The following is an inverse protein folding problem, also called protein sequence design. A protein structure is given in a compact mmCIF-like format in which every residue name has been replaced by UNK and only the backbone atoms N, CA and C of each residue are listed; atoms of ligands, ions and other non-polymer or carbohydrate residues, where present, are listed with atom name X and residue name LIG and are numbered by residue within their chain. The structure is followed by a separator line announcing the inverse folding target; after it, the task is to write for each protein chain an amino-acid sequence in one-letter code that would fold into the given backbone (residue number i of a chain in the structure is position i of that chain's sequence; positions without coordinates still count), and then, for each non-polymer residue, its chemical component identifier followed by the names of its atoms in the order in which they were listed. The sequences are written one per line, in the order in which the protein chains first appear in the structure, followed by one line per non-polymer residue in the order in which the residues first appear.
data_IF_291889911493
#
_entry.id   IF_291889911493
#
_cell.length_a   1.000
_cell.length_b   1.000
_cell.length_c   1.000
_cell.angle_alpha   90.00
_cell.angle_beta   90.00
_cell.angle_gamma   90.00
#
_symmetry.space_group_name_H-M   'P 1'
#
loop_
_entity.id
_entity.type
_entity.pdbx_description
1 polymer ?
#
# COMPACT_ATOMS: atom_id res chain seq x y z
N UNK A 1 -54.43 44.50 4.06
CA UNK A 1 -54.36 43.37 4.91
C UNK A 1 -54.56 42.20 4.72
N UNK A 2 -53.39 41.79 4.00
CA UNK A 2 -53.48 40.79 3.28
C UNK A 2 -52.64 39.59 3.58
N UNK A 3 -53.02 38.16 3.75
CA UNK A 3 -51.68 37.04 4.36
C UNK A 3 -50.76 37.08 3.28
N UNK A 4 -49.30 37.33 3.68
CA UNK A 4 -48.42 36.58 2.99
C UNK A 4 -47.66 35.48 3.72
N UNK A 5 -48.34 33.79 3.19
CA UNK A 5 -47.98 32.70 3.30
C UNK A 5 -46.25 32.57 2.52
N UNK A 6 -45.17 32.14 3.72
CA UNK A 6 -44.22 31.41 3.12
C UNK A 6 -43.62 30.38 3.73
N UNK A 7 -43.41 29.62 2.80
CA UNK A 7 -43.96 28.18 2.87
C UNK A 7 -42.20 27.91 3.96
N UNK A 8 -42.17 27.03 4.68
CA UNK A 8 -41.67 26.27 5.73
C UNK A 8 -40.63 24.46 4.70
N UNK A 9 -39.58 25.13 4.36
CA UNK A 9 -39.28 23.76 3.38
C UNK A 9 -37.75 23.68 3.03
N UNK A 10 -36.83 24.74 3.50
CA UNK A 10 -35.83 24.43 2.64
C UNK A 10 -34.07 24.58 4.12
N UNK A 11 -34.75 24.30 5.50
CA UNK A 11 -33.58 24.06 6.53
C UNK A 11 -33.50 23.18 6.62
N UNK A 12 -34.00 21.96 7.14
CA UNK A 12 -34.40 20.97 7.58
C UNK A 12 -33.32 19.79 6.33
N UNK A 13 -33.06 20.56 5.32
CA UNK A 13 -32.15 19.59 4.28
C UNK A 13 -30.76 19.81 4.18
N UNK A 14 -30.68 20.98 4.65
CA UNK A 14 -29.35 21.34 5.15
C UNK A 14 -28.88 20.58 6.20
N UNK A 15 -29.54 20.57 7.51
CA UNK A 15 -28.92 19.94 8.47
C UNK A 15 -28.65 18.31 8.81
N UNK A 16 -29.41 17.66 7.76
CA UNK A 16 -28.94 16.46 7.56
C UNK A 16 -27.81 16.00 7.16
N UNK A 17 -27.20 16.48 6.12
CA UNK A 17 -26.02 16.17 5.33
C UNK A 17 -24.74 16.55 6.39
N UNK A 18 -24.86 17.00 7.26
CA UNK A 18 -23.62 16.57 8.47
C UNK A 18 -23.55 15.84 9.32
N UNK A 19 -24.82 14.68 9.48
CA UNK A 19 -24.77 13.22 10.07
C UNK A 19 -23.54 12.32 9.15
N UNK A 20 -22.56 12.28 10.27
CA UNK A 20 -21.23 11.73 9.91
C UNK A 20 -22.36 9.98 9.92
N UNK A 21 -22.19 9.73 8.44
CA UNK A 21 -22.75 8.05 8.21
C UNK A 21 -21.97 6.94 9.17
N UNK A 22 -22.58 6.48 10.52
CA UNK A 22 -22.06 5.60 10.72
C UNK A 22 -21.55 4.11 10.28
N UNK A 23 -21.78 4.09 8.73
CA UNK A 23 -21.22 2.95 8.23
C UNK A 23 -19.70 3.69 7.55
N UNK A 24 -19.78 4.88 7.22
CA UNK A 24 -18.02 5.22 6.83
C UNK A 24 -17.28 4.98 8.13
N UNK A 25 -17.54 5.42 9.11
CA UNK A 25 -16.62 5.10 10.54
C UNK A 25 -16.62 3.51 10.59
N UNK A 26 -17.32 2.71 10.66
CA UNK A 26 -16.93 1.66 10.69
C UNK A 26 -16.31 0.96 10.06
N UNK A 27 -16.49 1.66 8.62
CA UNK A 27 -15.56 1.53 7.67
C UNK A 27 -13.94 1.39 7.38
N UNK A 28 -13.90 3.29 7.68
CA UNK A 28 -12.63 3.44 8.53
C UNK A 28 -11.60 2.76 9.70
N UNK A 29 -12.41 2.31 10.59
CA UNK A 29 -12.20 1.45 11.61
C UNK A 29 -12.03 0.27 11.34
N UNK A 30 -11.84 -0.40 9.98
CA UNK A 30 -11.79 -1.63 9.72
C UNK A 30 -10.41 -1.88 9.24
N UNK A 31 -9.82 -0.89 8.41
CA UNK A 31 -8.21 -0.87 8.26
C UNK A 31 -7.51 -0.42 9.59
N UNK A 32 -7.83 0.20 10.20
CA UNK A 32 -6.82 1.06 11.06
C UNK A 32 -7.06 -0.11 12.27
N UNK A 33 -8.31 -0.22 12.70
CA UNK A 33 -8.65 -2.29 13.89
C UNK A 33 -7.80 -3.12 13.53
N UNK A 34 -7.40 -3.28 12.63
CA UNK A 34 -6.91 -4.73 11.86
C UNK A 34 -5.29 -5.03 12.22
N UNK A 35 -4.66 -3.72 12.02
CA UNK A 35 -3.10 -4.32 12.70
C UNK A 35 -3.36 -4.46 14.08
N UNK A 36 -3.48 -4.10 15.44
CA UNK A 36 -3.53 -4.06 16.31
C UNK A 36 -4.68 -4.94 16.83
N UNK A 37 -5.46 -5.21 16.43
CA UNK A 37 -5.88 -6.50 16.31
C UNK A 37 -5.00 -8.04 16.06
N UNK A 38 -4.88 -8.09 14.69
CA UNK A 38 -3.99 -8.87 13.91
C UNK A 38 -2.91 -9.19 14.70
N UNK A 39 -2.17 -8.39 15.48
CA UNK A 39 -1.19 -8.52 16.28
C UNK A 39 -1.20 -9.37 17.48
N UNK A 40 -2.59 -8.61 17.84
CA UNK A 40 -2.86 -9.70 19.36
C UNK A 40 -3.68 -11.24 18.96
N UNK A 41 -4.12 -11.50 17.84
CA UNK A 41 -4.70 -12.57 17.86
C UNK A 41 -3.80 -13.36 17.24
N UNK A 42 -2.69 -12.91 16.76
CA UNK A 42 -1.84 -13.84 15.81
C UNK A 42 -1.15 -14.76 16.78
N UNK A 43 -0.58 -16.28 16.77
CA UNK A 43 0.52 -16.68 17.62
C UNK A 43 1.59 -16.77 17.31
N UNK A 44 2.49 -16.46 16.17
CA UNK A 44 2.98 -16.23 15.19
C UNK A 44 4.14 -15.31 15.73
N UNK A 45 5.15 -14.91 16.34
CA UNK A 45 6.70 -13.77 16.49
C UNK A 45 6.51 -13.04 15.12
N UNK A 46 7.04 -14.41 14.23
CA UNK A 46 7.26 -13.84 12.71
C UNK A 46 6.16 -13.03 12.01
N UNK A 47 5.16 -13.32 12.32
CA UNK A 47 3.97 -12.85 11.57
C UNK A 47 3.71 -10.91 12.18
N UNK A 48 3.95 -11.64 13.81
CA UNK A 48 3.94 -10.18 14.11
C UNK A 48 4.78 -9.22 13.97
N UNK A 49 6.31 -9.58 13.83
CA UNK A 49 7.39 -8.68 13.74
C UNK A 49 6.64 -8.12 11.87
N UNK A 50 6.42 -9.42 11.57
CA UNK A 50 5.75 -8.31 9.75
C UNK A 50 4.51 -7.51 10.05
N UNK A 51 3.83 -7.87 10.41
CA UNK A 51 2.14 -6.70 11.33
C UNK A 51 2.84 -4.93 11.54
N UNK A 52 4.03 -5.41 12.54
CA UNK A 52 4.88 -4.06 12.56
C UNK A 52 5.90 -3.50 11.75
N UNK A 53 6.51 -4.30 10.37
CA UNK A 53 7.40 -3.66 9.80
C UNK A 53 6.33 -3.56 8.51
N UNK A 54 5.82 -4.31 8.03
CA UNK A 54 4.79 -3.83 7.03
C UNK A 54 3.72 -2.77 7.20
N UNK A 55 3.22 -2.92 8.79
CA UNK A 55 2.09 -1.16 9.12
C UNK A 55 2.90 0.13 8.86
N UNK A 56 4.70 -0.48 9.52
CA UNK A 56 5.38 1.00 9.36
C UNK A 56 5.58 1.38 7.52
N UNK A 57 5.85 -0.12 6.64
CA UNK A 57 6.32 0.27 5.59
C UNK A 57 4.92 0.96 4.79
N UNK A 58 3.60 0.41 4.60
CA UNK A 58 2.64 0.91 4.31
C UNK A 58 2.41 2.43 4.94
N UNK A 59 2.36 2.65 6.05
CA UNK A 59 2.54 4.28 6.18
C UNK A 59 3.61 4.92 6.00
N UNK A 60 5.12 4.57 5.37
CA UNK A 60 5.76 5.48 4.67
C UNK A 60 5.40 5.27 3.31
N UNK A 61 5.15 4.07 2.91
CA UNK A 61 4.51 3.88 1.10
C UNK A 61 3.27 5.48 1.26
N UNK A 62 2.26 5.40 1.63
CA UNK A 62 1.62 6.52 1.94
C UNK A 62 2.10 7.58 1.82
N UNK A 63 3.06 8.44 2.93
CA UNK A 63 3.44 9.05 3.08
C UNK A 63 4.28 9.52 1.69
N UNK A 64 5.15 8.65 1.13
CA UNK A 64 5.78 8.88 0.17
C UNK A 64 4.98 9.20 -0.98
N UNK A 65 4.08 8.18 -1.35
CA UNK A 65 3.02 8.53 -2.47
C UNK A 65 2.32 10.14 -2.10
N UNK A 66 1.97 10.34 -1.51
CA UNK A 66 1.07 11.66 -0.67
C UNK A 66 2.17 12.46 -0.91
N UNK A 67 3.24 12.99 -1.21
CA UNK A 67 4.32 14.06 -1.68
C UNK A 67 5.12 13.97 -2.62
N UNK A 68 4.68 12.87 -3.22
CA UNK A 68 4.89 12.94 -4.88
C UNK A 68 3.73 13.08 -5.36
N UNK A 69 2.46 13.03 -4.95
CA UNK A 69 1.25 13.64 -5.70
C UNK A 69 1.00 15.03 -5.60
N UNK A 70 1.59 15.47 -3.86
CA UNK A 70 2.05 17.37 -3.87
C UNK A 70 2.96 17.63 -4.91
N UNK A 71 4.00 17.07 -5.53
CA UNK A 71 5.11 17.40 -6.49
C UNK A 71 4.30 17.47 -7.27
N UNK A 72 3.84 16.57 -7.93
CA UNK A 72 3.02 16.05 -9.09
C UNK A 72 1.67 17.28 -9.22
N UNK A 73 1.18 17.93 -8.19
CA UNK A 73 0.25 18.69 -8.62
C UNK A 73 0.76 20.16 -8.41
N UNK A 74 1.74 20.58 -7.84
CA UNK A 74 2.95 21.71 -8.22
C UNK A 74 3.65 21.64 -9.06
N UNK A 75 4.24 20.77 -10.12
CA UNK A 75 4.36 20.94 -10.93
C UNK A 75 3.84 21.31 -12.40
N UNK A 76 2.13 21.09 -12.18
CA UNK A 76 1.44 21.71 -13.39
C UNK A 76 0.77 23.36 -13.19
N UNK A 77 1.53 24.13 -14.01
CA UNK A 77 0.74 25.37 -14.44
C UNK A 77 -0.16 25.18 -15.29
N UNK A 78 -0.36 24.53 -16.26
CA UNK A 78 -0.96 24.60 -17.34
C UNK A 78 -1.55 23.08 -18.59
N UNK A 79 -0.83 21.79 -17.55
CA UNK A 79 -1.39 20.65 -18.12
C UNK A 79 -2.81 20.02 -17.77
N UNK A 80 -3.57 19.41 -18.89
CA UNK A 80 -4.38 18.37 -18.80
C UNK A 80 -4.16 17.67 -18.90
N UNK A 81 -3.70 16.83 -17.74
CA UNK A 81 -3.50 15.51 -17.27
C UNK A 81 -4.29 14.11 -16.38
N UNK A 82 -5.47 13.99 -16.56
CA UNK A 82 -5.92 12.89 -15.71
C UNK A 82 -5.43 11.65 -15.36
N UNK A 83 -4.76 11.01 -16.96
CA UNK A 83 -4.18 10.06 -16.83
C UNK A 83 -2.80 9.61 -16.06
N UNK A 84 -2.29 10.58 -16.03
CA UNK A 84 -0.72 10.25 -15.12
C UNK A 84 -1.25 10.38 -13.57
N UNK A 85 -2.17 11.20 -13.62
CA UNK A 85 -2.26 11.16 -11.99
C UNK A 85 -2.75 9.81 -11.10
N UNK A 86 -4.14 9.54 -12.22
CA UNK A 86 -5.00 7.93 -11.99
C UNK A 86 -3.94 6.72 -11.93
N UNK A 87 -2.57 6.73 -12.70
CA UNK A 87 -1.50 6.08 -13.21
C UNK A 87 -0.63 6.25 -11.78
N UNK A 88 -0.52 7.15 -10.78
CA UNK A 88 0.32 7.39 -9.96
C UNK A 88 -0.40 6.80 -8.98
N UNK A 89 -2.08 6.67 -8.81
CA UNK A 89 -2.41 5.97 -7.47
C UNK A 89 -2.64 4.83 -7.92
N UNK A 90 -2.86 4.43 -8.73
CA UNK A 90 -2.67 2.86 -9.21
C UNK A 90 -1.65 2.57 -8.57
N UNK A 91 0.02 2.76 -9.13
CA UNK A 91 1.27 2.27 -8.46
C UNK A 91 1.45 2.55 -6.73
N UNK A 92 0.74 3.45 -6.43
CA UNK A 92 1.08 3.53 -5.03
C UNK A 92 0.06 2.15 -4.52
N UNK A 93 -1.97 2.32 -4.65
CA UNK A 93 -2.28 0.84 -4.55
C UNK A 93 -1.62 0.05 -4.46
N UNK A 94 -1.07 -0.13 -5.74
CA UNK A 94 -0.59 -1.90 -6.14
C UNK A 94 0.42 -1.91 -5.42
N UNK A 95 1.39 -0.81 -4.82
CA UNK A 95 2.30 -0.99 -3.53
C UNK A 95 2.06 -1.28 -2.15
N UNK A 96 1.24 -0.71 -1.79
CA UNK A 96 0.53 -0.07 -0.69
C UNK A 96 -0.43 -1.68 -0.04
N UNK A 97 -1.15 -2.54 -1.41
CA UNK A 97 -2.41 -3.21 -0.97
C UNK A 97 -1.63 -4.44 -0.91
N UNK A 98 -0.76 -4.99 -1.41
CA UNK A 98 0.00 -6.42 -0.65
C UNK A 98 1.10 -6.40 0.21
N UNK A 99 1.69 -4.63 0.29
CA UNK A 99 1.76 -4.71 2.21
C UNK A 99 1.08 -4.93 2.90
N UNK A 100 -0.27 -4.30 2.95
CA UNK A 100 -1.37 -4.56 4.23
C UNK A 100 -2.16 -5.80 4.01
N UNK A 101 -2.35 -6.38 2.70
CA UNK A 101 -2.73 -7.83 2.53
C UNK A 101 -2.70 -8.69 3.43
N UNK A 102 -1.46 -9.23 3.70
CA UNK A 102 -1.23 -10.35 5.11
C UNK A 102 -2.06 -10.21 5.85
N UNK A 103 -1.75 -8.95 6.68
CA UNK A 103 -2.48 -8.19 7.55
C UNK A 103 -3.75 -8.50 7.87
N UNK A 104 -4.40 -8.13 6.49
CA UNK A 104 -5.77 -8.02 6.12
C UNK A 104 -6.12 -9.41 6.62
N UNK A 105 -5.67 -10.44 5.56
CA UNK A 105 -6.62 -12.03 5.66
C UNK A 105 -5.94 -12.44 7.26
N UNK A 106 -4.82 -12.19 7.96
CA UNK A 106 -4.62 -12.55 8.96
C UNK A 106 -5.95 -12.39 9.92
N UNK A 107 -6.85 -11.09 9.98
CA UNK A 107 -6.99 -10.75 10.74
C UNK A 107 -8.58 -10.70 10.29
N UNK A 108 -8.38 -11.04 8.77
CA UNK A 108 -10.16 -11.70 8.57
C UNK A 108 -10.16 -13.17 9.47
N UNK A 109 -9.06 -14.23 8.79
CA UNK A 109 -9.58 -15.24 9.37
C UNK A 109 -9.93 -15.80 10.91
N UNK A 110 -8.97 -14.64 11.49
CA UNK A 110 -9.55 -15.14 12.97
C UNK A 110 -10.49 -14.47 13.33
N UNK A 111 -11.02 -13.39 12.84
CA UNK A 111 -12.49 -13.31 13.22
C UNK A 111 -13.80 -13.77 12.31
N UNK A 112 -13.39 -14.96 11.46
CA UNK A 112 -13.98 -15.60 11.16
C UNK A 112 -14.32 -17.16 11.81
N UNK A 113 -12.77 -17.24 12.02
CA UNK A 113 -12.91 -18.41 12.95
C UNK A 113 -12.67 -19.83 11.90
N UNK A 114 -11.61 -19.17 10.68
CA UNK A 114 -11.84 -20.04 9.60
C UNK A 114 -10.77 -21.26 9.99
N UNK A 115 -11.14 -22.24 9.95
CA UNK A 115 -10.63 -23.83 9.88
C UNK A 115 -8.91 -23.95 9.75
N UNK A 116 -7.71 -23.04 9.55
CA UNK A 116 -6.54 -22.89 9.13
C UNK A 116 -5.92 -23.30 10.05
N UNK A 117 -4.62 -23.86 10.00
CA UNK A 117 -3.71 -24.12 11.04
C UNK A 117 -2.82 -22.54 11.17
N UNK A 118 -3.56 -21.88 12.61
CA UNK A 118 -3.35 -20.55 12.84
C UNK A 118 -1.78 -19.92 12.44
N UNK A 119 -0.98 -20.92 13.33
CA UNK A 119 0.05 -20.82 13.52
C UNK A 119 1.08 -20.28 12.04
N UNK A 120 0.98 -21.59 11.29
CA UNK A 120 1.92 -22.18 10.27
C UNK A 120 1.42 -21.16 8.97
N UNK A 121 0.09 -20.92 9.27
CA UNK A 121 -0.92 -19.81 7.71
C UNK A 121 -0.55 -18.38 8.52
N UNK A 122 -0.09 -17.87 9.72
CA UNK A 122 0.23 -16.56 10.16
C UNK A 122 1.80 -16.61 9.83
N UNK A 123 2.90 -17.92 10.18
CA UNK A 123 4.34 -17.33 9.42
C UNK A 123 4.15 -17.24 8.20
N UNK A 124 3.63 -18.07 7.53
CA UNK A 124 3.43 -18.31 6.01
C UNK A 124 2.94 -16.81 5.30
N UNK A 125 2.10 -16.04 6.01
CA UNK A 125 1.41 -14.75 5.34
C UNK A 125 2.66 -13.92 5.89
N UNK A 126 3.54 -13.49 7.15
CA UNK A 126 4.97 -13.11 7.56
C UNK A 126 5.56 -13.17 6.37
N UNK A 127 6.06 -14.13 6.28
CA UNK A 127 7.01 -14.71 5.20
C UNK A 127 6.69 -14.32 3.68
N UNK A 128 5.95 -14.19 3.48
CA UNK A 128 5.33 -13.92 2.28
C UNK A 128 5.13 -12.16 2.02
N UNK A 129 4.89 -11.72 3.71
CA UNK A 129 4.66 -10.38 2.77
C UNK A 129 6.47 -9.93 3.14
N UNK A 130 7.37 -10.40 3.84
CA UNK A 130 8.26 -10.37 3.69
C UNK A 130 9.20 -10.18 2.51
N UNK A 131 8.75 -11.26 2.02
CA UNK A 131 9.30 -11.63 0.09
C UNK A 131 8.69 -10.20 -0.79
N UNK A 132 7.05 -9.87 -0.52
CA UNK A 132 6.66 -8.68 -1.03
C UNK A 132 7.58 -7.09 -0.69
N UNK A 133 7.94 -7.32 0.15
CA UNK A 133 8.70 -6.16 0.61
C UNK A 133 10.11 -6.06 0.14
N UNK A 134 10.72 -7.11 0.20
CA UNK A 134 11.84 -7.22 -0.66
C UNK A 134 11.78 -7.34 -2.03
N UNK A 135 10.81 -7.30 -2.29
CA UNK A 135 10.40 -7.58 -4.21
C UNK A 135 10.48 -6.78 -4.38
N UNK A 136 9.60 -5.56 -3.93
CA UNK A 136 9.17 -4.04 -3.71
C UNK A 136 10.61 -3.24 -4.05
N UNK A 137 11.95 -3.50 -2.78
CA UNK A 137 13.22 -2.68 -2.91
C UNK A 137 14.06 -3.51 -4.36
N UNK A 138 14.22 -4.73 -4.46
CA UNK A 138 14.72 -5.25 -5.48
C UNK A 138 14.03 -4.40 -7.30
N UNK A 139 12.93 -4.42 -6.82
CA UNK A 139 12.16 -3.93 -8.39
C UNK A 139 12.29 -2.56 -8.13
N UNK A 140 12.73 -1.51 -6.80
CA UNK A 140 13.34 -0.22 -7.03
C UNK A 140 14.66 0.04 -7.70
N UNK A 141 15.49 -1.16 -6.58
CA UNK A 141 16.98 -0.99 -7.77
C UNK A 141 17.18 -1.04 -9.04
N UNK A 142 16.01 -2.13 -9.48
CA UNK A 142 16.52 -2.58 -10.93
C UNK A 142 15.49 -1.18 -11.96
N UNK A 143 14.84 -0.65 -11.58
CA UNK A 143 14.14 0.18 -12.23
C UNK A 143 14.83 1.53 -12.15
N UNK A 144 16.24 1.40 -10.97
CA UNK A 144 17.04 2.60 -10.89
C UNK A 144 17.85 2.96 -12.42
N UNK A 145 17.36 3.96 -12.84
CA UNK A 145 18.08 4.84 -14.14
C UNK A 145 19.37 4.90 -14.05
N UNK A 146 20.32 4.54 -15.00
CA UNK A 146 21.90 4.96 -15.15
C UNK A 146 21.85 6.77 -14.69
N UNK A 147 21.28 7.40 -14.97
CA UNK A 147 21.54 9.15 -14.80
C UNK A 147 20.23 9.79 -14.36
N UNK A 148 20.02 10.29 -13.62
CA UNK A 148 18.64 11.33 -13.10
C UNK A 148 18.96 12.29 -12.97
N UNK A 149 18.23 13.69 -12.48
CA UNK A 149 18.36 15.00 -12.26
C UNK A 149 18.32 15.03 -10.55
N UNK A 150 18.68 15.81 -10.39
CA UNK A 150 18.55 15.78 -8.78
C UNK A 150 19.83 17.49 -8.49
N UNK A 151 18.22 18.25 -8.09
CA UNK A 151 18.70 19.33 -7.92
C UNK A 151 19.34 20.80 -9.20
N UNK A 152 18.18 19.99 -10.35
CA UNK A 152 19.21 20.58 -12.04
C UNK A 152 20.26 20.00 -12.58
N UNK A 153 20.82 19.05 -11.52
CA UNK A 153 22.40 18.33 -12.19
C UNK A 153 21.82 17.29 -12.67
N UNK A 154 22.64 16.45 -13.57
CA UNK A 154 22.25 15.08 -13.89
C UNK A 154 23.62 14.51 -13.32
N UNK A 155 23.35 13.41 -12.42
CA UNK A 155 23.76 12.73 -11.48
C UNK A 155 23.94 11.31 -12.18
N UNK A 156 24.73 10.48 -11.78
CA UNK A 156 24.66 9.09 -12.49
C UNK A 156 24.66 8.32 -11.24
N UNK A 157 24.05 6.92 -11.32
CA UNK A 157 24.04 6.05 -9.84
C UNK A 157 25.03 5.54 -9.82
N UNK A 158 25.66 5.62 -8.24
CA UNK A 158 26.58 5.20 -7.56
C UNK A 158 26.76 3.42 -8.49
N UNK A 159 28.59 3.02 -8.40
CA UNK A 159 28.52 2.22 -9.35
C UNK A 159 28.42 1.02 -7.82
N UNK A 160 28.18 -0.18 -8.69
CA UNK A 160 28.31 -1.63 -7.40
C UNK A 160 29.00 -1.50 -6.69
N UNK A 161 29.26 -1.48 -5.27
CA UNK A 161 30.31 -1.52 -4.07
C UNK A 161 30.37 -2.26 -3.27
N UNK A 162 31.45 -2.77 -2.61
CA UNK A 162 31.41 -3.92 -1.43
C UNK A 162 30.79 -5.51 -1.88
N UNK A 163 30.25 -5.70 -0.43
CA UNK A 163 30.33 -7.41 -0.86
C UNK A 163 28.84 -7.48 -1.37
N UNK A 164 28.39 -6.91 -1.87
CA UNK A 164 26.59 -6.93 -2.81
C UNK A 164 26.99 -6.14 -4.01
N UNK A 165 28.56 -6.16 -4.60
CA UNK A 165 28.69 -5.41 -5.53
C UNK A 165 27.63 -6.78 -6.67
N UNK A 166 28.47 -7.91 -6.75
CA UNK A 166 27.68 -8.69 -7.51
C UNK A 166 26.17 -8.63 -8.32
N UNK A 167 25.30 -8.71 -7.17
CA UNK A 167 24.07 -8.89 -6.71
C UNK A 167 23.47 -7.41 -7.38
N UNK A 168 24.17 -6.24 -7.05
CA UNK A 168 23.94 -4.97 -7.69
C UNK A 168 23.75 -4.77 -9.11
N UNK A 169 25.38 -5.37 -9.09
CA UNK A 169 25.52 -5.43 -10.85
C UNK A 169 24.44 -5.71 -11.54
N UNK A 170 24.05 -7.33 -11.31
CA UNK A 170 23.20 -7.92 -11.86
C UNK A 170 21.53 -7.24 -11.91
N UNK A 171 21.13 -6.97 -10.47
CA UNK A 171 19.70 -6.22 -10.91
C UNK A 171 19.98 -4.81 -11.98
N UNK A 172 21.18 -3.94 -11.52
CA UNK A 172 21.41 -2.69 -12.60
C UNK A 172 21.56 -3.66 -14.40
N UNK A 173 21.65 -5.08 -14.77
CA UNK A 173 21.83 -5.07 -15.86
C UNK A 173 20.48 -5.73 -16.34
N UNK A 174 19.16 -5.96 -15.75
CA UNK A 174 17.80 -6.18 -15.98
C UNK A 174 17.26 -5.12 -16.72
N UNK A 175 16.49 -5.59 -17.40
CA UNK A 175 15.52 -4.67 -17.99
C UNK A 175 14.76 -3.64 -17.71
N UNK A 176 14.07 -2.52 -17.22
CA UNK A 176 13.62 -1.71 -16.54
C UNK A 176 11.99 -2.32 -16.15
N UNK A 177 11.71 -3.16 -17.30
CA UNK A 177 10.50 -3.63 -16.83
C UNK A 177 10.40 -4.62 -16.11
N UNK A 178 11.92 -5.31 -15.30
CA UNK A 178 11.84 -6.39 -14.19
C UNK A 178 11.64 -5.62 -12.83
N UNK A 179 11.85 -4.28 -13.14
CA UNK A 179 11.10 -3.26 -11.69
C UNK A 179 9.50 -3.68 -11.21
N UNK A 180 9.19 -3.62 -12.12
CA UNK A 180 7.63 -4.06 -12.09
C UNK A 180 7.23 -5.67 -12.28
N UNK A 181 7.62 -6.74 -12.70
CA UNK A 181 7.74 -8.00 -12.53
C UNK A 181 8.31 -8.50 -11.29
N UNK A 182 9.19 -7.90 -10.86
CA UNK A 182 9.60 -8.57 -9.69
C UNK A 182 8.65 -8.24 -8.33
N UNK A 183 8.37 -7.38 -8.06
CA UNK A 183 7.32 -7.02 -7.27
C UNK A 183 6.10 -7.98 -7.20
N UNK A 184 5.39 -7.78 -8.30
CA UNK A 184 4.14 -8.23 -9.27
C UNK A 184 4.10 -9.31 -8.57
N UNK A 185 5.30 -10.63 -8.81
CA UNK A 185 5.34 -11.81 -8.32
C UNK A 185 5.45 -11.88 -6.96
N UNK A 186 5.58 -11.20 -6.26
CA UNK A 186 6.10 -10.98 -4.80
C UNK A 186 4.34 -10.72 -4.25
N UNK A 187 3.55 -9.85 -4.97
CA UNK A 187 1.87 -9.90 -4.58
C UNK A 187 1.37 -10.81 -4.54
N UNK A 188 1.58 -11.08 -5.74
CA UNK A 188 1.07 -12.66 -6.66
C UNK A 188 1.63 -14.21 -5.50
N UNK A 189 2.53 -14.10 -4.81
CA UNK A 189 2.82 -14.96 -3.64
C UNK A 189 1.77 -14.59 -2.82
N UNK A 190 1.95 -13.65 -2.07
CA UNK A 190 1.00 -13.00 -0.81
C UNK A 190 -0.42 -13.97 -1.24
N UNK A 191 -1.15 -13.60 -2.53
CA UNK A 191 -2.04 -14.34 -2.90
C UNK A 191 -2.04 -16.12 -2.86
N UNK A 192 -1.21 -16.04 -3.40
CA UNK A 192 -1.01 -17.92 -3.62
C UNK A 192 -0.76 -18.41 -2.07
N UNK A 193 0.13 -17.65 -1.43
CA UNK A 193 -0.23 -18.69 0.25
C UNK A 193 -1.47 -18.37 0.39
N UNK A 194 -2.41 -17.52 0.81
CA UNK A 194 -3.43 -17.16 1.22
C UNK A 194 -4.32 -18.33 0.79
N UNK A 195 -4.42 -18.62 -0.57
CA UNK A 195 -5.47 -19.80 -1.02
C UNK A 195 -4.69 -20.76 -0.87
N UNK A 196 -3.63 -21.41 -1.05
CA UNK A 196 -3.65 -22.55 -0.73
C UNK A 196 -3.61 -23.09 0.64
N UNK A 197 -3.56 -22.38 1.69
CA UNK A 197 -4.17 -22.33 3.20
C UNK A 197 -5.52 -22.90 3.16
N UNK A 198 -6.35 -22.15 2.18
CA UNK A 198 -7.68 -22.42 2.09
C UNK A 198 -7.92 -23.10 1.32
N UNK A 199 -7.61 -24.00 0.68
CA UNK A 199 -8.11 -24.98 -0.41
C UNK A 199 -8.01 -26.16 0.78
#
# INVERSE_FOLDING_TARGET
MTEESRPAGTADAAESADAADPDRERSYGGVVGAFPYAFRSSESWLFRSYALVGGAAAAALAVLFALALVQLMGATAEARFSVVRAFFILVGLAAVAPTVGPVLFVARAHRRGDPVPSRAYDAALGVAGYVFLLSLYLGVVAAMPATFQLDGETVARPPPSGAFAPAVGFLYALPSVAGLVVPTLGAALVVGVHRLFRS
#
